data_IF_653510061414
#
_entry.id   IF_653510061414
#
_cell.length_a   1.000
_cell.length_b   1.000
_cell.length_c   1.000
_cell.angle_alpha   90.00
_cell.angle_beta   90.00
_cell.angle_gamma   90.00
#
_symmetry.space_group_name_H-M   'P 1'
#
loop_
_entity.id
_entity.type
_entity.pdbx_description
1 polymer ?
#
# COMPACT_ATOMS: atom_id res chain seq x y z
N UNK A 1 -33.05 27.98 -13.38
CA UNK A 1 -31.98 26.66 -13.10
C UNK A 1 -32.90 26.37 -11.90
N UNK A 2 -33.20 24.91 -11.88
CA UNK A 2 -33.56 24.16 -10.55
C UNK A 2 -32.30 24.13 -9.91
N UNK A 3 -32.37 24.53 -8.77
CA UNK A 3 -31.17 23.95 -7.92
C UNK A 3 -31.43 22.39 -7.35
N UNK A 4 -30.47 20.91 -8.37
CA UNK A 4 -30.41 19.84 -8.15
C UNK A 4 -29.94 19.70 -7.11
N UNK A 5 -30.93 18.93 -5.97
CA UNK A 5 -30.28 18.85 -4.66
C UNK A 5 -29.41 18.41 -4.62
N UNK A 6 -27.92 19.28 -4.33
CA UNK A 6 -26.90 18.61 -4.00
C UNK A 6 -26.75 18.26 -2.67
N UNK A 7 -26.75 17.02 -2.71
CA UNK A 7 -26.19 16.10 -1.41
C UNK A 7 -24.87 16.77 -0.63
N UNK A 8 -25.31 17.18 0.69
CA UNK A 8 -24.42 17.75 1.74
C UNK A 8 -24.09 16.59 2.49
N UNK A 9 -22.50 16.56 2.47
CA UNK A 9 -21.96 15.43 3.43
C UNK A 9 -21.31 16.03 5.00
N UNK A 10 -21.04 15.42 6.08
CA UNK A 10 -19.81 16.11 6.67
C UNK A 10 -17.97 15.57 6.34
N UNK A 11 -18.23 14.45 5.65
CA UNK A 11 -17.06 14.25 5.17
C UNK A 11 -17.18 13.59 3.71
N UNK A 12 -16.52 13.92 2.89
CA UNK A 12 -16.00 13.28 0.83
C UNK A 12 -15.00 12.49 1.32
N UNK A 13 -14.85 11.26 1.00
CA UNK A 13 -13.43 10.79 0.91
C UNK A 13 -13.50 10.55 -0.94
N UNK A 14 -12.36 11.01 -1.43
CA UNK A 14 -12.17 10.88 -2.55
C UNK A 14 -11.00 9.69 -2.85
N UNK A 15 -11.44 8.77 -3.47
CA UNK A 15 -10.51 6.99 -4.01
C UNK A 15 -11.41 6.23 -2.68
N UNK A 16 -11.90 5.06 -3.94
CA UNK A 16 -12.39 4.02 -2.77
C UNK A 16 -11.47 2.71 -2.83
N UNK A 17 -9.99 3.24 -3.56
CA UNK A 17 -8.80 1.75 -2.80
C UNK A 17 -8.82 1.75 -1.77
N UNK A 18 -7.85 0.93 -0.76
CA UNK A 18 -7.66 0.28 0.35
C UNK A 18 -7.66 0.87 1.15
N UNK A 19 -7.10 2.50 1.14
CA UNK A 19 -7.01 3.35 2.57
C UNK A 19 -8.17 4.36 2.74
N UNK A 20 -9.02 4.97 1.72
CA UNK A 20 -9.87 5.51 1.32
C UNK A 20 -10.93 4.43 1.92
N UNK A 21 -11.42 3.18 1.58
CA UNK A 21 -12.18 2.44 1.66
C UNK A 21 -12.07 2.36 3.60
N UNK A 22 -10.71 2.00 3.43
CA UNK A 22 -10.64 1.43 5.11
C UNK A 22 -10.93 2.91 5.96
N UNK A 23 -11.14 3.65 5.90
CA UNK A 23 -11.09 5.23 6.41
C UNK A 23 -12.86 5.29 6.22
N UNK A 24 -13.53 4.91 5.21
CA UNK A 24 -15.02 4.75 5.38
C UNK A 24 -15.61 4.16 6.59
N UNK A 25 -14.64 2.48 6.44
CA UNK A 25 -14.84 1.43 7.26
C UNK A 25 -14.72 2.05 8.49
N UNK A 26 -13.66 2.61 9.24
CA UNK A 26 -13.03 3.31 10.54
C UNK A 26 -14.40 4.44 11.18
N UNK A 27 -14.72 5.21 10.12
CA UNK A 27 -16.01 6.19 10.35
C UNK A 27 -17.11 5.69 10.61
N UNK A 28 -17.16 4.30 10.44
CA UNK A 28 -18.67 3.77 10.31
C UNK A 28 -19.53 4.11 11.55
N UNK A 29 -18.83 4.19 12.82
CA UNK A 29 -19.94 4.39 14.02
C UNK A 29 -19.81 5.24 14.33
N UNK A 30 -19.25 6.13 13.61
CA UNK A 30 -19.63 7.79 14.23
C UNK A 30 -21.08 8.07 13.45
N UNK A 31 -21.56 9.06 13.58
CA UNK A 31 -22.90 9.89 13.29
C UNK A 31 -22.85 10.72 12.42
N UNK A 32 -21.18 10.21 11.55
CA UNK A 32 -21.59 11.57 10.30
C UNK A 32 -21.73 10.51 9.14
N UNK A 33 -22.06 12.07 8.22
CA UNK A 33 -22.67 11.20 6.78
C UNK A 33 -21.65 11.43 6.06
N UNK A 34 -20.97 10.53 5.45
CA UNK A 34 -19.70 10.11 4.37
C UNK A 34 -20.13 9.47 3.28
N UNK A 35 -19.31 10.81 2.22
CA UNK A 35 -19.38 9.84 0.61
C UNK A 35 -18.08 9.64 0.41
N UNK A 36 -18.35 8.31 -0.42
CA UNK A 36 -17.31 7.64 -0.53
C UNK A 36 -17.75 7.97 -2.80
N UNK A 37 -16.54 8.69 -2.95
CA UNK A 37 -16.49 8.92 -4.10
C UNK A 37 -15.34 8.15 -4.86
N UNK A 38 -15.09 7.34 -6.09
CA UNK A 38 -14.64 7.13 -6.70
C UNK A 38 -14.82 7.54 -8.27
N UNK A 39 -13.89 7.30 -9.31
CA UNK A 39 -13.66 7.88 -10.79
C UNK A 39 -14.33 5.91 -11.65
N UNK A 40 -14.21 4.92 -10.67
CA UNK A 40 -14.58 3.85 -10.84
C UNK A 40 -15.73 3.69 -10.06
N UNK A 41 -16.71 2.52 -10.60
CA UNK A 41 -17.96 1.96 -9.71
C UNK A 41 -17.17 1.24 -8.79
N UNK A 42 -17.22 0.68 -7.78
CA UNK A 42 -17.29 -0.02 -6.88
C UNK A 42 -17.72 -1.62 -7.15
N UNK A 43 -16.47 -2.24 -6.20
CA UNK A 43 -16.45 -4.08 -6.98
C UNK A 43 -17.67 -4.27 -6.09
N UNK A 44 -18.88 -4.83 -7.25
CA UNK A 44 -19.78 -5.36 -6.43
C UNK A 44 -19.81 -6.68 -6.16
N UNK A 45 -20.05 -7.64 -5.01
CA UNK A 45 -19.79 -8.76 -4.77
C UNK A 45 -21.12 -8.74 -5.53
N UNK A 46 -21.49 -9.99 -6.59
CA UNK A 46 -22.31 -10.50 -7.37
C UNK A 46 -22.45 -12.06 -6.04
N UNK A 47 -23.90 -11.79 -5.49
CA UNK A 47 -24.51 -12.90 -4.86
C UNK A 47 -23.32 -13.68 -3.59
N UNK A 48 -24.02 -14.37 -2.55
CA UNK A 48 -23.02 -14.85 -1.62
C UNK A 48 -22.14 -15.98 -2.50
N UNK A 49 -21.61 -16.27 -3.23
CA UNK A 49 -20.72 -17.05 -3.87
C UNK A 49 -19.26 -15.93 -3.84
N UNK A 50 -18.63 -16.13 -2.70
CA UNK A 50 -17.08 -15.51 -3.21
C UNK A 50 -16.65 -16.17 -4.45
N UNK A 51 -15.80 -15.33 -5.29
CA UNK A 51 -15.61 -16.08 -7.12
C UNK A 51 -14.88 -16.82 -6.51
N UNK A 52 -14.39 -18.24 -7.24
CA UNK A 52 -13.92 -19.11 -7.28
C UNK A 52 -12.85 -18.61 -8.00
N UNK A 53 -11.87 -17.37 -7.46
CA UNK A 53 -10.64 -17.48 -7.99
C UNK A 53 -10.09 -18.80 -8.65
N UNK A 54 -10.15 -18.31 -10.14
CA UNK A 54 -8.52 -19.41 -10.63
C UNK A 54 -8.01 -19.47 -9.98
N UNK A 55 -7.43 -20.94 -9.56
CA UNK A 55 -5.95 -21.20 -9.10
C UNK A 55 -5.17 -21.11 -9.33
N UNK A 56 -4.67 -20.22 -10.73
CA UNK A 56 -3.89 -19.82 -11.35
C UNK A 56 -3.54 -18.35 -11.90
N UNK A 57 -4.89 -17.60 -11.39
CA UNK A 57 -5.02 -16.36 -11.71
C UNK A 57 -4.44 -15.37 -10.61
N UNK A 58 -4.16 -14.57 -10.27
CA UNK A 58 -3.78 -13.71 -9.47
C UNK A 58 -3.87 -12.22 -10.33
N UNK A 59 -3.95 -11.22 -8.88
CA UNK A 59 -4.08 -10.04 -9.26
C UNK A 59 -2.22 -9.70 -9.66
N UNK A 60 -1.52 -9.25 -10.53
CA UNK A 60 -0.26 -8.76 -11.06
C UNK A 60 -0.14 -7.74 -9.09
N UNK A 61 -0.85 -6.75 -8.46
CA UNK A 61 -0.53 -6.18 -7.40
C UNK A 61 -1.07 -6.67 -6.35
N UNK A 62 -0.02 -7.24 -5.09
CA UNK A 62 -0.06 -7.82 -4.24
C UNK A 62 0.24 -6.91 -3.39
N UNK A 63 0.19 -6.66 -2.15
CA UNK A 63 0.41 -5.95 -0.74
C UNK A 63 0.85 -7.16 0.49
N UNK A 64 2.08 -6.66 0.87
CA UNK A 64 2.98 -7.03 2.15
C UNK A 64 1.66 -6.22 3.18
N UNK A 65 0.98 -7.21 3.79
CA UNK A 65 0.28 -6.75 4.92
C UNK A 65 1.30 -6.84 6.51
N UNK A 66 1.34 -5.78 7.00
CA UNK A 66 1.98 -6.09 8.48
C UNK A 66 1.07 -6.39 9.51
N UNK A 67 1.54 -7.04 10.68
CA UNK A 67 0.63 -7.08 11.51
C UNK A 67 -0.15 -5.85 12.24
N UNK A 68 0.24 -5.24 11.82
CA UNK A 68 -1.00 -3.75 12.77
C UNK A 68 -1.67 -3.54 10.86
N UNK A 69 -1.60 -3.26 10.10
CA UNK A 69 -2.50 -3.69 8.91
C UNK A 69 -3.53 -4.87 9.72
N UNK A 70 -3.34 -6.14 9.71
CA UNK A 70 -4.14 -7.15 10.10
C UNK A 70 -4.85 -6.86 10.87
N UNK A 71 -4.17 -6.30 12.02
CA UNK A 71 -5.28 -6.16 13.50
C UNK A 71 -6.30 -4.96 12.43
N UNK A 72 -6.09 -3.80 12.04
CA UNK A 72 -6.62 -3.11 11.18
C UNK A 72 -7.79 -4.02 10.57
N UNK A 73 -7.74 -4.48 9.81
CA UNK A 73 -8.43 -5.18 8.90
C UNK A 73 -9.12 -6.30 9.44
N UNK A 74 -8.74 -6.84 10.87
CA UNK A 74 -9.42 -7.84 11.71
C UNK A 74 -10.76 -6.84 12.55
N UNK A 75 -10.37 -5.47 13.32
CA UNK A 75 -11.34 -4.55 13.44
C UNK A 75 -12.09 -4.33 12.44
N UNK A 76 -12.07 -4.36 11.39
CA UNK A 76 -13.54 -3.17 10.84
C UNK A 76 -13.91 -4.56 9.72
N UNK A 77 -13.68 -5.80 10.48
CA UNK A 77 -14.46 -7.07 9.91
C UNK A 77 -14.25 -7.57 8.63
N UNK A 78 -13.14 -7.17 7.71
CA UNK A 78 -12.73 -7.87 6.82
C UNK A 78 -11.73 -8.92 6.54
N UNK A 79 -11.32 -9.40 7.84
CA UNK A 79 -9.65 -10.16 7.48
C UNK A 79 -10.21 -11.36 6.98
N UNK A 80 -11.28 -11.91 7.42
CA UNK A 80 -12.05 -13.29 7.32
C UNK A 80 -12.75 -13.76 5.95
N UNK A 81 -13.48 -12.46 5.48
CA UNK A 81 -13.52 -12.45 4.08
C UNK A 81 -12.04 -12.68 3.12
N UNK A 82 -10.85 -12.05 3.46
CA UNK A 82 -9.17 -11.95 2.82
C UNK A 82 -9.09 -13.69 2.97
N UNK A 83 -9.28 -14.29 3.75
CA UNK A 83 -8.57 -15.09 4.26
C UNK A 83 -9.15 -16.65 3.25
N UNK A 84 -10.97 -16.20 3.29
CA UNK A 84 -11.40 -17.45 2.58
C UNK A 84 -11.37 -16.89 1.23
N UNK A 85 -10.88 -16.05 0.59
CA UNK A 85 -10.39 -15.74 -0.46
C UNK A 85 -9.03 -16.08 -1.16
N UNK A 86 -8.34 -15.70 -0.49
CA UNK A 86 -6.42 -16.21 -0.72
C UNK A 86 -5.99 -14.76 -0.06
N UNK A 87 -5.29 -15.55 1.28
CA UNK A 87 -3.98 -15.19 1.75
C UNK A 87 -2.70 -15.95 1.92
N UNK A 88 -1.28 -15.29 1.86
CA UNK A 88 -0.38 -16.28 2.24
C UNK A 88 0.56 -15.64 3.09
N UNK A 89 0.49 -16.18 3.97
CA UNK A 89 1.29 -15.96 5.55
C UNK A 89 2.77 -16.49 5.20
N UNK A 90 3.80 -15.20 5.69
CA UNK A 90 5.16 -15.66 5.65
C UNK A 90 5.52 -15.68 6.72
N UNK A 91 6.73 -16.60 7.15
CA UNK A 91 6.86 -16.88 8.63
C UNK A 91 8.44 -16.22 8.79
N UNK A 92 9.07 -16.23 7.75
CA UNK A 92 10.82 -15.79 7.33
C UNK A 92 10.50 -15.25 6.37
N UNK A 93 11.84 -14.12 6.24
CA UNK A 93 12.28 -13.47 5.26
C UNK A 93 14.27 -13.35 4.92
N UNK A 94 14.38 -13.87 3.81
CA UNK A 94 15.48 -14.07 3.51
C UNK A 94 16.26 -12.80 2.58
N UNK A 95 17.06 -12.12 3.35
CA UNK A 95 18.01 -10.77 2.39
C UNK A 95 18.87 -10.90 1.94
N UNK A 96 19.46 -10.56 1.14
CA UNK A 96 20.84 -10.98 0.81
C UNK A 96 21.47 -9.68 -0.37
N UNK A 97 22.58 -9.62 -0.20
CA UNK A 97 23.69 -8.63 -0.98
C UNK A 97 24.14 -9.73 -2.50
N UNK A 98 23.73 -9.49 -4.17
CA UNK A 98 24.16 -9.87 -5.04
C UNK A 98 25.83 -10.07 -5.59
N UNK A 99 26.00 -8.79 -5.16
CA UNK A 99 28.33 -8.55 -5.10
C UNK A 99 28.78 -8.91 -3.92
N UNK A 100 28.22 -9.68 -2.55
CA UNK A 100 28.75 -10.01 -1.76
C UNK A 100 28.15 -11.15 -0.65
N UNK A 101 28.44 -11.25 0.50
CA UNK A 101 28.27 -12.28 1.17
C UNK A 101 27.63 -11.78 2.43
N UNK A 102 27.14 -10.69 2.58
CA UNK A 102 26.03 -10.56 3.10
C UNK A 102 24.80 -10.78 3.20
N UNK A 103 24.30 -11.10 4.54
CA UNK A 103 22.66 -11.81 4.66
C UNK A 103 22.23 -11.26 6.03
N UNK A 104 21.24 -11.20 5.90
CA UNK A 104 20.11 -11.22 7.24
C UNK A 104 19.15 -11.94 6.66
N UNK A 105 18.54 -12.70 7.65
CA UNK A 105 17.58 -13.45 7.98
C UNK A 105 16.64 -13.21 8.88
N UNK A 106 14.86 -12.80 8.89
CA UNK A 106 14.34 -12.53 9.62
C UNK A 106 12.91 -13.67 9.97
N UNK A 107 13.24 -14.12 11.10
CA UNK A 107 11.94 -15.04 11.42
C UNK A 107 11.04 -14.90 12.59
N UNK A 108 9.52 -15.10 12.46
CA UNK A 108 8.82 -14.74 13.27
C UNK A 108 9.11 -15.33 14.81
N UNK A 109 9.78 -16.37 14.83
CA UNK A 109 9.61 -17.16 15.53
C UNK A 109 11.02 -16.22 16.99
N UNK A 110 11.85 -15.75 15.91
CA UNK A 110 12.95 -14.70 17.14
C UNK A 110 12.33 -13.73 17.76
N UNK A 111 11.21 -13.26 17.45
CA UNK A 111 9.89 -12.50 18.11
C UNK A 111 8.66 -12.95 18.74
N UNK A 112 8.59 -14.60 18.92
CA UNK A 112 7.71 -14.94 19.32
C UNK A 112 6.43 -15.09 18.34
N UNK A 113 5.94 -14.48 17.64
CA UNK A 113 4.91 -14.43 16.59
C UNK A 113 4.74 -15.62 15.76
N UNK A 114 3.45 -15.56 15.12
CA UNK A 114 3.18 -16.36 14.09
C UNK A 114 4.01 -16.30 12.79
N UNK A 115 3.89 -15.21 12.34
CA UNK A 115 3.93 -15.20 11.46
C UNK A 115 4.77 -13.13 11.11
N UNK A 116 5.82 -13.26 10.25
CA UNK A 116 5.88 -11.52 10.13
C UNK A 116 4.85 -10.63 8.98
N UNK A 117 4.54 -10.95 8.46
CA UNK A 117 2.84 -10.29 7.87
C UNK A 117 2.18 -11.87 7.03
N UNK A 118 1.50 -11.23 5.93
CA UNK A 118 0.65 -11.97 5.07
C UNK A 118 1.21 -11.19 3.81
N UNK A 119 1.16 -12.04 2.41
CA UNK A 119 0.89 -11.68 0.85
C UNK A 119 -0.43 -11.79 0.64
N UNK A 120 -1.06 -10.51 0.34
CA UNK A 120 -2.29 -10.22 -0.01
C UNK A 120 -2.97 -9.51 -1.32
N UNK A 121 -3.53 -10.01 -2.21
CA UNK A 121 -3.50 -9.58 -3.37
C UNK A 121 -4.82 -8.38 -3.41
N UNK A 122 -4.47 -7.03 -4.14
CA UNK A 122 -4.93 -5.61 -3.90
C UNK A 122 -6.44 -5.80 -4.17
N UNK A 123 -6.93 -6.69 -5.62
CA UNK A 123 -8.34 -6.61 -5.38
C UNK A 123 -9.29 -7.51 -4.41
N UNK A 124 -8.36 -8.51 -3.77
CA UNK A 124 -9.40 -9.44 -2.30
C UNK A 124 -9.10 -7.87 -1.28
N UNK A 125 -8.17 -7.36 -0.81
CA UNK A 125 -8.33 -6.14 -0.39
C UNK A 125 -9.63 -5.21 -0.35
N UNK A 126 -9.79 -4.90 -1.87
CA UNK A 126 -10.65 -4.07 -2.04
C UNK A 126 -11.63 -4.37 -1.77
N UNK A 127 -12.17 -5.93 -2.55
CA UNK A 127 -13.64 -6.45 -2.85
C UNK A 127 -14.43 -6.79 -0.94
N UNK A 128 -13.11 -7.25 -0.12
CA UNK A 128 -13.60 -7.31 1.02
C UNK A 128 -13.97 -5.93 1.60
N UNK A 129 -13.19 -5.19 1.34
CA UNK A 129 -13.80 -3.61 2.32
C UNK A 129 -14.95 -2.92 1.41
N UNK A 130 -15.08 -2.84 -0.04
CA UNK A 130 -16.60 -2.57 -0.85
C UNK A 130 -17.26 -3.75 -0.39
N UNK A 131 -17.64 -4.55 0.38
CA UNK A 131 -18.27 -5.89 0.46
C UNK A 131 -18.90 -5.41 2.07
N UNK A 132 -18.14 -4.79 3.05
CA UNK A 132 -18.43 -4.19 4.10
C UNK A 132 -18.62 -3.03 4.02
N UNK A 133 -18.32 -1.87 2.81
CA UNK A 133 -19.10 -0.65 3.11
C UNK A 133 -20.68 -0.65 2.08
N UNK A 134 -20.96 -1.65 1.51
CA UNK A 134 -22.26 -2.44 1.08
C UNK A 134 -23.32 -2.04 2.37
N UNK A 135 -22.72 -2.33 3.31
CA UNK A 135 -23.45 -3.25 4.71
C UNK A 135 -23.22 -1.49 5.56
N UNK A 136 -22.70 -0.12 5.15
CA UNK A 136 -22.86 0.82 5.98
C UNK A 136 -24.10 1.36 5.89
N UNK A 137 -24.81 1.95 6.94
CA UNK A 137 -25.57 2.89 6.75
C UNK A 137 -25.76 4.42 6.39
N UNK A 138 -24.45 5.02 7.32
CA UNK A 138 -23.77 6.61 6.98
C UNK A 138 -22.99 6.81 6.07
N UNK A 139 -21.96 5.62 5.39
CA UNK A 139 -21.46 5.64 4.20
C UNK A 139 -22.09 5.35 3.05
N UNK A 140 -22.33 6.45 2.14
CA UNK A 140 -22.64 6.88 1.07
C UNK A 140 -21.74 6.97 -0.64
N UNK A 141 -21.99 5.76 -1.27
CA UNK A 141 -20.93 5.56 -2.36
C UNK A 141 -21.64 6.27 -3.47
N UNK A 142 -20.84 7.47 -3.75
CA UNK A 142 -21.15 7.69 -5.15
C UNK A 142 -19.66 7.50 -6.52
N UNK A 143 -20.50 6.59 -7.15
CA UNK A 143 -19.31 5.84 -8.17
C UNK A 143 -20.27 5.49 -9.44
N UNK A 144 -19.72 5.90 -10.19
CA UNK A 144 -18.47 6.62 -10.87
C UNK A 144 -18.66 8.12 -10.52
N UNK A 145 -17.46 9.07 -10.44
CA UNK A 145 -17.41 10.08 -9.57
C UNK A 145 -15.93 10.73 -10.00
N UNK A 146 -15.75 11.35 -11.07
CA UNK A 146 -14.91 12.04 -11.26
C UNK A 146 -14.50 13.34 -11.22
N UNK A 147 -13.49 14.06 -10.01
CA UNK A 147 -13.23 15.18 -9.64
C UNK A 147 -13.20 16.04 -11.16
N UNK A 148 -13.77 17.06 -11.34
CA UNK A 148 -12.93 18.25 -12.22
C UNK A 148 -12.66 19.56 -11.83
N UNK A 149 -13.18 20.00 -10.58
CA UNK A 149 -12.81 21.55 -9.59
C UNK A 149 -13.56 20.98 -8.48
N UNK A 150 -12.67 21.56 -7.78
CA UNK A 150 -13.73 22.28 -6.31
C UNK A 150 -13.57 23.82 -5.89
N UNK A 151 -14.25 24.40 -4.94
CA UNK A 151 -14.34 25.58 -5.07
C UNK A 151 -14.87 25.32 -2.71
N UNK A 152 -14.41 26.46 -2.36
CA UNK A 152 -14.58 27.09 -1.13
C UNK A 152 -15.67 27.43 -1.07
N UNK A 153 -16.44 27.23 -0.05
CA UNK A 153 -18.31 28.23 -0.13
C UNK A 153 -17.90 28.34 1.06
N UNK A 154 -17.63 30.13 1.73
CA UNK A 154 -17.98 30.29 3.18
C UNK A 154 -19.33 30.60 3.38
N UNK A 155 -19.58 29.82 4.59
CA UNK A 155 -21.13 30.09 5.30
C UNK A 155 -20.60 30.77 6.94
N UNK A 156 -21.96 31.10 7.39
CA UNK A 156 -21.73 31.85 8.59
C UNK A 156 -21.30 30.61 9.81
N UNK A 157 -21.42 29.81 9.06
CA UNK A 157 -21.56 28.47 10.12
C UNK A 157 -20.04 27.81 10.07
N UNK A 158 -19.48 28.06 9.03
CA UNK A 158 -17.93 27.83 8.57
C UNK A 158 -17.93 27.39 7.03
N UNK A 159 -16.61 27.09 6.71
CA UNK A 159 -16.31 26.81 5.11
C UNK A 159 -16.72 26.07 4.54
N UNK A 160 -17.32 25.25 3.73
CA UNK A 160 -17.86 23.87 3.32
C UNK A 160 -16.96 23.61 1.73
N UNK A 161 -16.85 22.84 0.83
CA UNK A 161 -15.85 22.37 -0.67
C UNK A 161 -17.21 21.92 -1.17
N UNK A 162 -17.08 22.19 -1.99
CA UNK A 162 -17.92 21.93 -3.35
C UNK A 162 -17.59 21.39 -4.08
N UNK A 163 -17.63 19.85 -4.55
CA UNK A 163 -16.66 19.25 -5.67
C UNK A 163 -17.84 19.22 -6.64
N UNK A 164 -17.33 19.37 -7.86
CA UNK A 164 -17.77 18.98 -8.90
C UNK A 164 -17.25 17.93 -9.84
N UNK A 165 -18.41 17.27 -10.47
CA UNK A 165 -17.76 16.02 -11.24
C UNK A 165 -17.81 16.66 -12.75
N UNK A 166 -16.76 16.42 -13.83
CA UNK A 166 -16.86 16.19 -15.74
C UNK A 166 -18.09 15.84 -15.82
N UNK A 167 -19.42 15.58 -15.34
CA UNK A 167 -20.69 15.20 -15.99
C UNK A 167 -21.58 15.82 -15.39
N UNK A 168 -21.11 16.67 -14.43
CA UNK A 168 -21.73 17.89 -13.80
C UNK A 168 -22.22 17.29 -12.79
N UNK A 169 -22.45 16.26 -12.40
CA UNK A 169 -22.80 16.35 -10.84
C UNK A 169 -22.01 16.78 -9.45
N UNK A 170 -22.46 17.66 -8.76
CA UNK A 170 -22.15 18.04 -7.73
C UNK A 170 -22.15 17.29 -6.13
N UNK A 171 -21.00 17.37 -5.16
CA UNK A 171 -21.40 17.42 -4.05
C UNK A 171 -20.73 18.35 -3.25
N UNK A 172 -21.03 18.16 -2.04
CA UNK A 172 -20.67 19.07 -0.77
C UNK A 172 -20.43 18.86 0.47
N UNK A 173 -19.46 19.17 1.41
CA UNK A 173 -18.66 18.54 2.41
C UNK A 173 -18.43 19.42 3.44
N UNK A 174 -18.41 19.40 4.59
CA UNK A 174 -17.33 20.11 5.42
C UNK A 174 -15.85 19.56 5.56
N UNK A 175 -15.72 18.23 5.49
CA UNK A 175 -14.04 18.13 5.08
C UNK A 175 -13.86 17.27 3.75
N UNK A 176 -12.77 17.65 3.04
CA UNK A 176 -12.61 16.65 1.91
C UNK A 176 -11.38 15.73 2.19
N UNK A 177 -10.66 14.37 2.01
CA UNK A 177 -10.16 13.72 2.15
C UNK A 177 -9.52 13.26 0.63
N UNK A 178 -8.43 13.43 0.82
CA UNK A 178 -7.34 12.91 -0.55
C UNK A 178 -7.22 11.66 -0.29
N UNK A 179 -7.87 10.24 -0.49
CA UNK A 179 -7.49 8.92 -1.08
C UNK A 179 -7.10 8.57 -2.24
N UNK A 180 -7.21 9.41 -3.52
CA UNK A 180 -6.81 9.02 -4.60
C UNK A 180 -5.80 8.93 -5.29
N UNK A 181 -4.63 8.28 -4.29
CA UNK A 181 -3.40 7.44 -4.63
C UNK A 181 -2.17 8.59 -5.32
N UNK A 182 -1.30 7.77 -5.85
CA UNK A 182 0.02 8.87 -6.40
C UNK A 182 -0.36 9.93 -7.01
N UNK A 183 -1.41 9.47 -7.94
CA UNK A 183 -1.41 10.54 -8.49
C UNK A 183 -2.58 11.62 -8.44
N UNK A 184 -2.97 11.77 -7.27
CA UNK A 184 -3.87 12.63 -6.98
C UNK A 184 -4.37 13.90 -7.42
N UNK A 185 -5.51 13.75 -7.89
CA UNK A 185 -6.28 15.19 -8.76
C UNK A 185 -6.02 16.38 -7.31
N UNK A 186 -6.91 15.93 -6.11
CA UNK A 186 -7.59 16.97 -5.25
C UNK A 186 -6.22 17.63 -4.99
N UNK A 187 -5.20 16.67 -4.59
CA UNK A 187 -3.21 17.39 -4.22
C UNK A 187 -3.34 18.38 -5.43
N UNK A 188 -3.39 17.51 -6.64
CA UNK A 188 -2.84 18.88 -7.41
C UNK A 188 -4.11 19.84 -8.04
N UNK A 189 -5.04 20.11 -7.56
CA UNK A 189 -6.02 20.96 -7.24
C UNK A 189 -5.95 21.72 -6.43
N UNK A 190 -5.85 21.22 -5.01
CA UNK A 190 -5.64 22.06 -3.77
C UNK A 190 -4.44 22.65 -4.11
N UNK A 191 -3.12 22.70 -5.04
CA UNK A 191 -1.95 23.37 -4.79
C UNK A 191 -1.05 22.42 -3.88
N UNK A 192 -1.18 21.39 -3.44
CA UNK A 192 -0.11 20.78 -1.74
C UNK A 192 1.50 21.24 -2.71
N UNK A 193 2.10 21.54 -1.97
CA UNK A 193 3.73 21.32 -2.31
C UNK A 193 4.26 20.07 -2.26
N UNK A 194 4.56 19.53 -2.53
CA UNK A 194 5.42 18.20 -2.68
C UNK A 194 6.99 18.47 -3.27
N UNK A 195 7.60 17.78 -2.43
CA UNK A 195 8.82 17.05 -2.84
C UNK A 195 8.76 15.67 -3.64
N UNK A 196 9.82 15.76 -5.09
CA UNK A 196 9.85 14.67 -5.72
C UNK A 196 10.77 14.68 -6.11
N UNK A 197 11.25 12.95 -6.28
CA UNK A 197 12.74 12.10 -6.07
C UNK A 197 12.09 11.07 -8.20
N UNK A 198 13.02 11.14 -8.69
CA UNK A 198 12.64 10.25 -9.77
C UNK A 198 14.00 9.26 -9.50
N UNK A 199 13.60 8.11 -9.71
CA UNK A 199 14.21 6.99 -9.41
C UNK A 199 15.39 6.65 -10.59
N UNK A 200 14.63 6.98 -12.10
CA UNK A 200 15.03 6.08 -13.17
C UNK A 200 14.79 5.04 -13.15
N UNK A 201 13.96 4.61 -12.47
CA UNK A 201 13.94 3.16 -12.28
C UNK A 201 12.37 2.98 -12.01
N UNK A 202 12.19 1.44 -12.77
CA UNK A 202 10.97 0.71 -13.30
C UNK A 202 10.31 -0.51 -12.29
N UNK A 203 9.57 -0.88 -11.28
CA UNK A 203 9.30 -2.14 -11.51
C UNK A 203 8.60 -2.94 -12.27
N UNK A 204 9.20 -4.27 -12.60
CA UNK A 204 8.43 -5.21 -13.70
C UNK A 204 7.36 -5.89 -12.31
N UNK A 205 6.46 -6.26 -12.44
CA UNK A 205 5.60 -7.29 -12.04
C UNK A 205 5.34 -8.12 -12.85
N UNK A 206 5.09 -9.35 -12.29
CA UNK A 206 4.74 -10.49 -12.53
C UNK A 206 4.54 -11.73 -11.42
N UNK A 207 3.81 -12.09 -11.92
CA UNK A 207 3.31 -13.57 -10.86
C UNK A 207 4.24 -15.08 -11.75
N UNK A 208 4.83 -15.99 -10.96
CA UNK A 208 5.57 -17.25 -11.23
C UNK A 208 5.20 -18.17 -11.03
N UNK A 209 5.35 -19.49 -11.48
CA UNK A 209 5.37 -21.01 -10.63
C UNK A 209 6.78 -21.30 -10.86
N UNK A 210 7.20 -21.12 -9.57
CA UNK A 210 8.40 -22.14 -9.40
C UNK A 210 8.70 -23.50 -9.34
N UNK A 211 9.48 -24.13 -9.32
CA UNK A 211 9.95 -25.74 -9.09
C UNK A 211 9.89 -26.07 -7.76
N UNK A 212 10.73 -25.39 -6.91
CA UNK A 212 10.80 -25.37 -5.43
C UNK A 212 9.38 -24.62 -4.97
N UNK A 213 9.40 -25.38 -3.68
CA UNK A 213 8.18 -24.19 -2.84
C UNK A 213 8.84 -23.28 -2.00
N UNK A 214 8.69 -22.57 -1.95
CA UNK A 214 8.99 -21.03 -1.04
C UNK A 214 8.84 -21.31 0.32
N UNK A 215 7.94 -22.13 0.42
CA UNK A 215 8.14 -22.71 2.35
C UNK A 215 7.37 -21.19 3.18
N UNK A 216 6.89 -20.61 2.35
CA UNK A 216 6.35 -19.18 3.59
C UNK A 216 7.58 -18.37 3.53
N UNK A 217 8.37 -18.46 2.99
CA UNK A 217 9.48 -17.50 2.84
C UNK A 217 9.14 -16.40 2.23
N UNK A 218 9.78 -14.75 2.26
CA UNK A 218 9.57 -13.96 1.18
C UNK A 218 11.62 -13.48 1.30
N UNK A 219 11.48 -13.55 -0.29
CA UNK A 219 13.02 -14.01 -0.45
C UNK A 219 13.66 -12.40 -1.30
N UNK A 220 14.35 -11.85 -1.17
CA UNK A 220 14.87 -10.02 -1.47
C UNK A 220 16.27 -10.56 -1.41
N UNK A 221 16.73 -10.01 -3.01
CA UNK A 221 18.21 -9.65 -3.19
C UNK A 221 18.38 -8.67 -4.11
N UNK A 222 19.03 -7.88 -3.46
CA UNK A 222 19.88 -6.61 -3.85
C UNK A 222 20.71 -6.81 -4.45
N UNK A 223 20.58 -6.25 -5.73
CA UNK A 223 21.44 -6.25 -7.15
C UNK A 223 21.78 -4.70 -7.59
N UNK A 224 22.94 -4.37 -7.76
CA UNK A 224 23.92 -2.69 -8.27
C UNK A 224 22.50 -2.10 -9.07
N UNK A 225 21.33 -3.05 -9.97
CA UNK A 225 20.49 -2.53 -10.92
C UNK A 225 19.15 -1.91 -10.05
N UNK A 226 19.20 -2.96 -8.82
CA UNK A 226 17.86 -2.61 -7.70
C UNK A 226 17.55 -4.11 -7.43
N UNK A 227 16.73 -3.95 -6.33
CA UNK A 227 16.07 -5.12 -5.45
C UNK A 227 15.16 -6.10 -6.62
N UNK A 228 15.43 -7.30 -5.96
CA UNK A 228 14.68 -8.13 -7.04
C UNK A 228 13.32 -8.66 -5.68
N UNK A 229 12.59 -9.18 -5.29
CA UNK A 229 11.61 -10.15 -4.55
C UNK A 229 10.54 -11.04 -5.42
N UNK A 230 10.85 -12.19 -4.47
CA UNK A 230 9.70 -12.54 -4.46
C UNK A 230 8.95 -13.34 -3.49
N UNK A 231 7.85 -12.71 -3.27
CA UNK A 231 6.67 -12.61 -2.14
C UNK A 231 5.67 -14.01 -2.68
N UNK A 232 5.56 -14.26 -1.41
CA UNK A 232 4.89 -15.90 -1.44
C UNK A 232 3.30 -15.83 -1.75
N UNK A 233 2.95 -16.81 -2.42
CA UNK A 233 1.52 -16.67 -2.77
C UNK A 233 0.84 -17.98 -2.69
N UNK A 234 -0.40 -18.32 -2.54
CA UNK A 234 -1.06 -19.23 -2.01
C UNK A 234 -2.13 -19.72 -3.05
N UNK A 235 -1.79 -20.75 -3.73
CA UNK A 235 -2.74 -21.14 -4.49
C UNK A 235 -3.67 -22.00 -4.38
N UNK A 236 -4.98 -22.10 -4.68
CA UNK A 236 -6.46 -22.82 -4.37
C UNK A 236 -6.18 -24.46 -4.17
N UNK A 237 -5.34 -25.26 -4.99
CA UNK A 237 -5.05 -26.24 -4.89
C UNK A 237 -3.83 -26.70 -4.08
N UNK A 238 -4.01 -27.74 -3.49
CA UNK A 238 -2.73 -28.15 -2.72
C UNK A 238 -1.54 -28.79 -2.80
N UNK A 239 -1.24 -29.16 -4.40
CA UNK A 239 -0.31 -29.54 -4.88
C UNK A 239 0.46 -28.41 -5.72
N UNK A 240 0.02 -26.81 -5.59
CA UNK A 240 0.59 -26.33 -6.08
C UNK A 240 0.44 -24.77 -4.51
N UNK A 241 -0.04 -25.05 -4.02
CA UNK A 241 0.14 -24.07 -3.01
C UNK A 241 1.23 -23.67 -2.30
N UNK A 242 2.25 -23.89 -2.55
CA UNK A 242 3.70 -22.78 -2.02
C UNK A 242 4.43 -22.82 -3.49
N UNK A 243 4.04 -22.92 -4.50
CA UNK A 243 5.28 -22.67 -5.96
C UNK A 243 4.69 -21.46 -6.27
N UNK A 244 3.72 -20.77 -6.04
CA UNK A 244 3.72 -19.24 -6.58
C UNK A 244 4.34 -17.67 -5.98
N UNK A 245 5.14 -17.02 -6.67
CA UNK A 245 5.73 -15.97 -5.87
C UNK A 245 5.08 -14.97 -6.82
N UNK A 246 4.44 -13.66 -6.47
CA UNK A 246 4.59 -12.53 -6.73
C UNK A 246 5.81 -12.17 -6.68
N UNK A 247 6.56 -11.52 -8.19
CA UNK A 247 7.91 -10.98 -8.35
C UNK A 247 7.81 -9.31 -8.44
N UNK A 248 8.74 -8.72 -7.47
CA UNK A 248 8.65 -7.53 -7.92
C UNK A 248 10.00 -6.55 -8.21
N UNK A 249 10.68 -6.68 -9.43
CA UNK A 249 12.14 -6.37 -10.15
C UNK A 249 12.09 -4.92 -9.99
N UNK A 250 12.78 -4.42 -9.31
CA UNK A 250 13.35 -2.53 -9.54
C UNK A 250 14.67 -2.98 -10.53
N UNK A 251 14.27 -1.76 -11.48
CA UNK A 251 15.88 -1.98 -12.38
C UNK A 251 15.07 -0.22 -13.08
N UNK A 252 16.92 -0.01 -13.88
CA UNK A 252 17.10 0.87 -15.15
C UNK A 252 15.66 0.79 -15.74
N UNK A 253 15.17 2.03 -16.45
CA UNK A 253 14.25 1.60 -17.90
C UNK A 253 14.86 0.84 -18.54
N UNK A 254 15.60 1.17 -19.46
CA UNK A 254 15.93 0.43 -20.62
C UNK A 254 16.19 -0.86 -20.21
N UNK A 255 16.36 -1.49 -18.87
CA UNK A 255 16.73 -2.69 -18.84
C UNK A 255 14.97 -3.46 -18.66
N UNK A 256 14.28 -3.12 -18.19
CA UNK A 256 12.66 -3.38 -17.90
C UNK A 256 11.99 -3.45 -19.18
N UNK A 257 12.07 -2.46 -20.02
CA UNK A 257 12.32 -2.17 -21.26
C UNK A 257 12.55 -3.67 -22.00
N UNK A 258 14.01 -4.11 -22.07
CA UNK A 258 14.26 -5.52 -22.48
C UNK A 258 13.65 -6.50 -21.45
N UNK A 259 13.48 -6.79 -20.29
CA UNK A 259 13.24 -7.82 -19.66
C UNK A 259 11.02 -7.84 -20.27
N UNK A 260 10.73 -6.73 -20.62
CA UNK A 260 9.43 -6.89 -21.52
C UNK A 260 9.30 -7.54 -22.86
N UNK A 261 10.65 -7.24 -23.55
CA UNK A 261 10.64 -7.98 -24.66
C UNK A 261 11.06 -9.92 -25.27
N UNK A 262 11.83 -10.11 -23.76
CA UNK A 262 12.33 -11.42 -24.19
C UNK A 262 10.66 -12.27 -24.12
N UNK A 263 10.98 -13.26 -24.60
CA UNK A 263 10.28 -14.51 -24.67
C UNK A 263 9.90 -14.86 -23.28
N UNK A 264 8.52 -16.23 -23.12
CA UNK A 264 8.91 -16.13 -21.35
C UNK A 264 10.03 -17.15 -21.17
N UNK A 265 10.34 -18.25 -22.06
CA UNK A 265 11.26 -18.86 -21.56
C UNK A 265 13.30 -18.46 -21.27
N UNK A 266 13.00 -16.85 -21.77
CA UNK A 266 14.30 -16.35 -21.75
C UNK A 266 13.78 -15.67 -20.28
N UNK A 267 12.89 -15.29 -20.17
CA UNK A 267 12.66 -14.07 -18.98
C UNK A 267 12.25 -15.00 -17.75
N UNK A 268 12.03 -16.51 -17.90
CA UNK A 268 11.87 -17.43 -16.91
C UNK A 268 13.88 -17.64 -16.33
N UNK A 269 14.34 -18.05 -17.09
CA UNK A 269 16.04 -18.15 -17.42
C UNK A 269 16.56 -17.20 -16.56
N UNK A 270 16.24 -16.32 -17.38
CA UNK A 270 17.38 -15.14 -16.58
C UNK A 270 16.76 -14.48 -15.11
N UNK A 271 15.58 -14.48 -14.62
CA UNK A 271 14.95 -14.51 -13.35
C UNK A 271 15.50 -15.70 -12.77
N UNK A 272 15.36 -17.04 -12.86
CA UNK A 272 16.05 -18.06 -12.04
C UNK A 272 17.63 -17.53 -11.48
N UNK A 273 17.92 -17.50 -12.64
CA UNK A 273 18.93 -16.97 -12.32
C UNK A 273 19.52 -15.68 -11.80
N UNK A 274 18.65 -14.57 -11.74
CA UNK A 274 18.81 -13.32 -11.01
C UNK A 274 18.50 -13.98 -9.29
N UNK A 275 17.83 -14.91 -9.41
CA UNK A 275 17.62 -15.14 -7.87
C UNK A 275 18.61 -16.42 -7.10
N UNK A 276 19.74 -16.82 -8.20
CA UNK A 276 20.61 -17.92 -7.67
C UNK A 276 20.30 -19.33 -7.61
N UNK A 277 19.12 -19.59 -8.41
CA UNK A 277 18.12 -20.55 -8.48
C UNK A 277 17.88 -21.54 -7.01
N UNK A 278 17.73 -20.27 -5.76
CA UNK A 278 16.81 -20.61 -4.64
C UNK A 278 15.95 -21.83 -4.86
N UNK A 279 14.72 -21.05 -5.74
CA UNK A 279 13.68 -22.22 -6.15
C UNK A 279 13.32 -22.57 -7.07
N UNK A 280 14.91 -23.30 -7.42
CA UNK A 280 14.63 -23.84 -8.82
C UNK A 280 14.18 -23.47 -10.26
N UNK A 281 14.13 -24.05 -11.36
CA UNK A 281 13.37 -23.25 -12.43
C UNK A 281 12.48 -22.52 -11.78
N UNK A 282 12.06 -21.24 -13.12
CA UNK A 282 10.54 -20.91 -13.14
C UNK A 282 10.04 -21.76 -14.09
N UNK A 283 9.03 -22.12 -14.17
CA UNK A 283 8.37 -23.35 -14.72
C UNK A 283 7.10 -22.22 -15.44
N UNK A 284 6.62 -21.04 -15.57
CA UNK A 284 5.69 -20.27 -16.10
C UNK A 284 6.00 -18.79 -15.00
N UNK A 285 5.42 -17.81 -16.41
CA UNK A 285 5.48 -16.77 -15.63
C UNK A 285 4.11 -16.10 -16.33
N UNK A 286 3.53 -15.70 -15.48
CA UNK A 286 2.39 -14.16 -16.36
C UNK A 286 2.80 -12.98 -16.79
N UNK A 287 1.73 -12.51 -17.20
CA UNK A 287 1.66 -11.62 -18.08
C UNK A 287 2.78 -10.28 -17.33
N UNK A 288 3.54 -9.61 -18.21
CA UNK A 288 4.78 -8.64 -17.37
C UNK A 288 3.81 -7.69 -17.23
N UNK A 289 4.29 -6.30 -15.73
CA UNK A 289 3.63 -5.34 -16.12
C UNK A 289 4.71 -4.08 -15.45
N UNK A 290 5.20 -2.94 -16.06
CA UNK A 290 6.22 -2.41 -15.73
C UNK A 290 5.32 -0.79 -15.27
N UNK A 291 6.06 -0.82 -13.85
CA UNK A 291 5.39 0.74 -13.13
C UNK A 291 6.79 1.59 -12.94
N UNK A 292 6.62 2.89 -13.44
CA UNK A 292 7.66 3.76 -12.73
C UNK A 292 7.64 4.33 -11.54
N UNK A 293 8.61 3.89 -10.87
CA UNK A 293 9.12 4.34 -9.76
C UNK A 293 9.73 5.89 -9.13
N UNK A 294 8.78 6.18 -8.72
CA UNK A 294 8.45 7.60 -8.01
C UNK A 294 8.19 7.82 -6.49
N UNK A 295 9.33 8.90 -6.12
CA UNK A 295 9.06 8.87 -4.33
C UNK A 295 8.51 10.54 -4.67
N UNK A 296 7.27 10.35 -3.57
CA UNK A 296 7.16 11.71 -3.87
C UNK A 296 6.41 11.67 -2.28
N UNK A 297 6.56 13.67 -1.31
CA UNK A 297 6.51 13.83 -0.19
C UNK A 297 5.77 14.84 -0.21
N UNK A 298 4.33 15.04 -0.16
CA UNK A 298 3.41 16.55 0.49
C UNK A 298 3.87 16.99 1.51
N UNK A 299 4.38 18.33 1.69
CA UNK A 299 4.95 19.31 2.58
C UNK A 299 4.52 19.31 3.76
N UNK A 300 2.77 19.50 3.44
CA UNK A 300 1.45 19.32 4.54
C UNK A 300 0.74 18.49 3.73
N UNK A 301 0.28 18.07 4.61
CA UNK A 301 -1.05 17.01 4.98
C UNK A 301 -2.56 17.59 4.97
N UNK A 302 -2.19 18.98 5.78
CA UNK A 302 -3.51 19.35 5.63
C UNK A 302 -3.51 20.75 4.98
N UNK A 303 -4.89 21.44 4.67
CA UNK A 303 -4.49 22.60 3.60
C UNK A 303 -6.09 23.10 3.63
N UNK A 304 -6.50 24.16 4.87
CA UNK A 304 -7.86 24.31 5.21
C UNK A 304 -8.27 23.15 4.98
N UNK A 305 -10.22 22.70 4.56
CA UNK A 305 -11.00 21.70 4.47
C UNK A 305 -10.37 20.57 3.52
N UNK A 306 -9.17 20.28 3.38
CA UNK A 306 -8.50 19.33 2.54
C UNK A 306 -7.89 18.95 2.98
N UNK A 307 -7.56 17.25 3.34
CA UNK A 307 -6.55 16.20 4.08
C UNK A 307 -6.30 15.51 3.27
N UNK A 308 -4.57 15.11 2.70
CA UNK A 308 -4.10 14.21 2.05
C UNK A 308 -4.01 13.08 3.39
N UNK A 309 -4.10 11.27 2.63
CA UNK A 309 -4.30 10.23 3.35
C UNK A 309 -3.34 9.22 1.74
N UNK A 310 -2.45 8.23 2.99
CA UNK A 310 -1.68 7.36 2.11
C UNK A 310 -0.72 7.85 0.56
N UNK A 311 -0.94 7.48 -0.46
CA UNK A 311 -0.51 7.33 -1.78
C UNK A 311 -0.41 9.18 -2.25
N UNK A 312 -1.58 9.73 -1.81
CA UNK A 312 -2.00 11.28 -2.02
C UNK A 312 -1.28 11.89 -1.19
N UNK A 313 -0.99 11.58 0.02
CA UNK A 313 0.50 12.21 0.85
C UNK A 313 1.68 11.92 0.80
N UNK A 314 2.11 10.64 0.35
CA UNK A 314 3.39 9.82 0.28
C UNK A 314 2.92 8.98 -0.49
N UNK A 315 4.35 9.31 -1.73
CA UNK A 315 4.32 7.90 -2.70
C UNK A 315 5.58 7.49 -2.19
N UNK A 316 6.19 5.77 -1.97
CA UNK A 316 7.66 5.60 -1.41
C UNK A 316 7.75 4.53 -2.56
N UNK A 317 9.25 4.36 -2.31
CA UNK A 317 9.47 3.25 -3.44
C UNK A 317 8.87 1.89 -2.43
N UNK A 318 8.37 1.19 -3.67
CA UNK A 318 7.74 -0.30 -2.96
C UNK A 318 8.91 -1.41 -2.35
N UNK A 319 9.66 -0.97 -1.73
CA UNK A 319 11.04 -1.92 -0.86
C UNK A 319 10.00 -2.77 -0.20
N UNK A 320 9.46 -3.67 -0.54
CA UNK A 320 9.09 -4.88 0.60
C UNK A 320 7.50 -4.20 0.29
N UNK A 321 6.91 -4.56 -0.40
CA UNK A 321 5.40 -3.87 -0.89
C UNK A 321 4.94 -3.38 0.67
N UNK A 322 5.60 -2.57 1.34
CA UNK A 322 4.92 -1.80 2.60
C UNK A 322 4.14 -0.62 2.32
N UNK A 323 3.99 -0.39 1.14
CA UNK A 323 3.53 1.41 0.75
C UNK A 323 2.03 1.79 1.74
N UNK A 324 1.08 0.11 1.40
CA UNK A 324 0.09 0.42 1.53
C UNK A 324 -0.28 0.32 3.69
N UNK A 325 0.98 -0.14 3.98
CA UNK A 325 0.60 -0.03 5.55
C UNK A 325 0.40 1.11 6.12
N UNK A 326 1.68 1.98 5.76
CA UNK A 326 1.70 3.43 5.90
C UNK A 326 0.55 4.14 5.38
N UNK A 327 -0.26 3.98 4.79
CA UNK A 327 -1.63 4.53 4.07
C UNK A 327 -2.96 4.05 5.21
N UNK A 328 -2.74 2.97 5.48
CA UNK A 328 -3.70 2.31 6.65
C UNK A 328 -3.62 3.23 7.92
N UNK A 329 -2.16 3.24 8.52
CA UNK A 329 -2.31 3.77 9.39
C UNK A 329 -1.93 5.35 9.18
N UNK A 330 -2.23 6.16 8.04
CA UNK A 330 -2.60 7.72 8.10
C UNK A 330 -4.41 7.37 8.12
N UNK A 331 -4.81 6.88 7.75
CA UNK A 331 -6.53 6.36 7.77
C UNK A 331 -6.76 6.18 8.89
N UNK A 332 -6.02 5.38 10.01
CA UNK A 332 -6.41 5.24 11.62
C UNK A 332 -6.27 5.77 12.24
N UNK A 333 -4.96 6.63 11.92
CA UNK A 333 -4.63 8.01 12.99
C UNK A 333 -5.77 8.83 12.69
N UNK A 334 -6.12 9.37 11.15
CA UNK A 334 -7.02 10.44 10.59
C UNK A 334 -8.39 10.16 11.48
N UNK A 335 -8.65 9.03 11.55
CA UNK A 335 -10.01 8.42 11.90
C UNK A 335 -10.40 8.59 13.54
N UNK A 336 -9.25 8.57 14.10
CA UNK A 336 -9.01 8.72 15.83
C UNK A 336 -9.14 10.43 16.34
N UNK A 337 -8.53 10.78 15.42
CA UNK A 337 -8.60 12.51 15.65
C UNK A 337 -9.87 12.83 15.05
N UNK A 338 -10.52 12.39 14.07
CA UNK A 338 -11.93 12.82 13.86
C UNK A 338 -12.94 12.65 14.78
N UNK A 339 -12.79 10.92 15.28
CA UNK A 339 -14.05 10.60 16.16
C UNK A 339 -13.73 11.15 17.88
N UNK A 340 -12.56 11.39 18.07
CA UNK A 340 -12.04 12.32 19.36
C UNK A 340 -12.82 13.40 19.32
N UNK A 341 -12.57 14.67 18.48
CA UNK A 341 -13.33 15.62 18.03
C UNK A 341 -14.47 15.60 18.13
N UNK A 342 -15.15 14.98 16.92
CA UNK A 342 -16.74 14.66 17.67
C UNK A 342 -17.29 14.38 18.70
N UNK A 343 -16.80 13.54 18.90
CA UNK A 343 -17.26 13.32 20.85
C UNK A 343 -16.55 14.30 21.34
N UNK A 344 -16.05 15.40 21.25
CA UNK A 344 -15.77 16.88 22.31
C UNK A 344 -16.76 17.62 21.14
N UNK A 345 -17.65 17.59 20.45
CA UNK A 345 -18.86 18.44 19.79
C UNK A 345 -17.98 19.74 19.03
N UNK A 346 -16.63 19.28 18.58
CA UNK A 346 -15.72 20.22 17.74
C UNK A 346 -16.57 19.64 16.16
N UNK A 347 -16.74 20.42 15.43
CA UNK A 347 -16.29 20.51 13.76
C UNK A 347 -15.17 19.43 12.86
N UNK A 348 -15.88 18.53 12.18
CA UNK A 348 -14.72 17.23 11.45
C UNK A 348 -13.57 18.24 10.97
N UNK A 349 -13.81 19.55 10.56
CA UNK A 349 -12.94 19.99 9.63
C UNK A 349 -12.61 21.19 10.47
N UNK A 350 -12.49 21.30 12.18
CA UNK A 350 -11.80 22.08 13.18
C UNK A 350 -9.79 21.82 12.97
N UNK A 351 -9.08 22.99 12.29
CA UNK A 351 -8.28 22.95 12.35
C UNK A 351 -6.93 22.07 13.12
N UNK A 352 -7.73 22.57 14.38
CA UNK A 352 -6.82 21.47 15.82
C UNK A 352 -6.38 19.99 15.53
N UNK A 353 -7.57 19.78 14.91
CA UNK A 353 -8.06 18.05 14.73
C UNK A 353 -7.16 17.51 13.70
N UNK A 354 -7.53 18.49 12.62
CA UNK A 354 -6.49 18.00 11.31
C UNK A 354 -5.10 18.29 11.48
N UNK A 355 -4.53 19.05 12.30
CA UNK A 355 -3.25 19.08 12.57
C UNK A 355 -2.42 18.50 13.69
N UNK A 356 -3.47 18.15 14.41
CA UNK A 356 -2.99 16.72 15.33
C UNK A 356 -2.26 15.50 14.28
N UNK A 357 -3.70 15.31 13.80
CA UNK A 357 -3.45 14.20 12.27
C UNK A 357 -1.51 14.37 11.60
N UNK A 358 -2.14 15.13 11.32
CA UNK A 358 -0.65 16.04 10.51
C UNK A 358 0.65 15.52 10.91
N UNK A 359 0.98 16.38 12.49
CA UNK A 359 2.06 16.15 13.39
C UNK A 359 2.21 14.42 13.73
N UNK A 360 1.15 13.98 13.94
CA UNK A 360 1.19 12.45 14.40
C UNK A 360 1.55 11.51 12.96
N UNK A 361 1.43 11.48 12.35
CA UNK A 361 1.64 10.78 10.78
C UNK A 361 2.96 11.31 10.38
N UNK A 362 3.38 12.84 9.54
CA UNK A 362 4.46 13.27 8.62
C UNK A 362 5.43 13.11 9.86
N UNK A 363 5.60 13.01 10.77
CA UNK A 363 6.96 12.92 11.59
C UNK A 363 7.37 11.31 10.94
N UNK A 364 6.66 10.27 11.64
CA UNK A 364 6.47 9.17 11.39
C UNK A 364 6.47 8.50 9.75
N UNK A 365 6.15 9.03 8.97
CA UNK A 365 5.84 8.64 7.46
C UNK A 365 7.34 9.03 6.89
N UNK A 366 7.93 10.15 7.07
CA UNK A 366 9.61 11.03 6.92
C UNK A 366 10.41 9.65 7.39
N UNK A 367 10.45 9.50 8.70
CA UNK A 367 11.48 8.77 9.49
C UNK A 367 11.26 7.33 8.31
N UNK A 368 10.91 6.46 8.15
CA UNK A 368 10.21 5.35 7.12
C UNK A 368 10.56 5.90 5.70
N UNK A 369 10.49 6.68 5.23
CA UNK A 369 11.28 7.77 3.59
C UNK A 369 12.78 7.70 3.73
N UNK A 370 13.26 8.06 4.70
CA UNK A 370 14.96 8.41 5.04
C UNK A 370 15.01 7.04 5.43
N UNK A 371 14.43 6.14 6.10
CA UNK A 371 15.20 4.47 6.19
C UNK A 371 14.93 4.15 5.20
N UNK A 372 14.01 3.93 4.22
CA UNK A 372 14.04 3.37 2.53
C UNK A 372 15.01 3.70 1.84
N UNK A 373 15.42 5.36 1.54
CA UNK A 373 16.42 6.27 0.60
C UNK A 373 17.53 5.73 1.22
N UNK A 374 17.87 5.68 2.73
CA UNK A 374 19.32 5.04 3.25
C UNK A 374 19.70 3.89 2.31
N UNK A 375 18.72 2.76 3.01
CA UNK A 375 18.84 1.60 2.23
C UNK A 375 19.60 1.15 0.85
N UNK A 376 18.70 2.18 0.25
CA UNK A 376 18.66 1.93 -1.45
C UNK A 376 20.38 2.91 -1.35
N UNK A 377 20.34 3.91 -1.27
CA UNK A 377 21.99 4.48 -1.64
C UNK A 377 22.83 3.48 -0.98
N UNK A 378 23.13 2.95 0.17
CA UNK A 378 24.15 1.83 1.03
C UNK A 378 23.77 1.17 -0.51
N UNK A 379 22.94 -0.01 -0.56
CA UNK A 379 23.06 -0.82 -1.93
C UNK A 379 23.34 -0.81 -3.50
N UNK A 380 23.65 0.81 -3.35
CA UNK A 380 23.43 1.20 -5.05
C UNK A 380 25.32 1.62 -5.19
N UNK A 381 25.96 1.99 -3.90
CA UNK A 381 27.22 1.89 -4.15
C UNK A 381 27.90 0.64 -4.42
N UNK A 382 28.88 1.00 -5.34
CA UNK A 382 30.07 0.31 -6.09
C UNK A 382 31.29 0.47 -5.32
N UNK A 383 31.53 0.97 -4.40
CA UNK A 383 32.71 1.27 -3.92
C UNK A 383 32.93 -0.05 -2.96
N UNK A 384 34.29 -0.07 -3.08
CA UNK A 384 34.46 -1.91 -2.36
C UNK A 384 34.63 -1.68 -0.90
N UNK A 385 35.00 -0.22 -0.52
CA UNK A 385 34.69 0.22 1.37
C UNK A 385 33.45 -0.32 1.64
N UNK A 386 32.59 0.41 1.17
CA UNK A 386 30.80 0.48 1.46
C UNK A 386 30.53 -0.73 1.38
N UNK A 387 31.39 -1.51 0.08
CA UNK A 387 30.74 -2.69 0.01
C UNK A 387 30.88 -3.39 1.09
N UNK A 388 32.32 -3.86 1.50
CA UNK A 388 32.68 -4.22 2.34
C UNK A 388 32.35 -3.84 3.77
N UNK A 389 32.03 -3.31 4.03
CA UNK A 389 31.61 -2.24 5.43
C UNK A 389 29.68 -3.01 5.43
N UNK A 390 29.08 -2.58 3.99
CA UNK A 390 27.61 -3.36 3.93
C UNK A 390 27.43 -4.63 4.40
N UNK A 391 28.10 -5.58 3.74
CA UNK A 391 28.48 -7.13 4.30
C UNK A 391 28.91 -7.59 5.67
N UNK A 392 29.83 -6.66 6.39
CA UNK A 392 29.76 -7.14 7.61
C UNK A 392 28.42 -6.28 8.51
N UNK A 393 27.97 -5.15 8.11
CA UNK A 393 27.24 -4.40 8.95
C UNK A 393 25.84 -5.76 8.63
N UNK A 394 25.35 -6.12 7.74
CA UNK A 394 24.23 -7.13 7.41
C UNK A 394 24.75 -8.42 8.65
N UNK A 395 25.69 -9.18 8.57
CA UNK A 395 26.13 -10.29 9.36
C UNK A 395 26.27 -9.85 10.64
N UNK A 396 26.64 -8.50 11.06
CA UNK A 396 26.81 -8.47 12.56
C UNK A 396 25.23 -8.16 12.79
N UNK A 397 24.29 -7.63 11.96
CA UNK A 397 23.06 -7.28 12.52
C UNK A 397 22.35 -8.41 12.61
N UNK A 398 22.41 -9.24 11.58
CA UNK A 398 21.82 -10.85 11.66
C UNK A 398 22.42 -11.65 12.95
N UNK A 399 23.56 -11.24 13.64
CA UNK A 399 24.23 -11.85 15.05
C UNK A 399 24.10 -11.16 15.84
N UNK A 400 22.93 -9.80 16.03
CA UNK A 400 23.23 -9.14 17.34
C UNK A 400 21.40 -8.99 17.67
N UNK A 401 21.04 -10.26 18.21
CA UNK A 401 19.49 -10.43 18.25
C UNK A 401 18.23 -9.25 18.86
N UNK A 402 19.12 -8.21 19.89
CA UNK A 402 18.08 -7.08 20.17
C UNK A 402 17.84 -5.93 19.19
N UNK A 403 19.31 -5.80 18.20
CA UNK A 403 18.75 -4.99 16.75
C UNK A 403 18.07 -5.26 15.73
N UNK A 404 18.14 -6.78 15.73
CA UNK A 404 17.70 -7.01 15.15
C UNK A 404 16.02 -7.49 15.06
N UNK A 405 16.06 -8.00 16.22
CA UNK A 405 14.53 -7.71 16.86
C UNK A 405 13.46 -6.50 16.47
N UNK A 406 13.91 -5.30 17.07
CA UNK A 406 13.93 -4.18 16.77
C UNK A 406 13.51 -3.74 15.47
N UNK A 407 13.83 -3.62 14.77
CA UNK A 407 13.90 -3.87 13.30
C UNK A 407 12.91 -5.06 12.77
N UNK A 408 12.74 -6.27 13.17
CA UNK A 408 11.44 -6.96 12.80
C UNK A 408 10.05 -6.03 13.55
N UNK A 409 9.99 -5.83 14.72
CA UNK A 409 8.70 -5.36 14.94
C UNK A 409 8.37 -3.80 14.77
N UNK A 410 9.50 -2.96 14.13
CA UNK A 410 9.31 -1.56 13.04
C UNK A 410 8.50 -2.47 12.21
N UNK A 411 9.15 -3.08 11.22
CA UNK A 411 8.74 -3.52 10.41
C UNK A 411 7.41 -3.99 10.25
N UNK A 412 6.85 -4.99 11.01
CA UNK A 412 5.59 -5.36 11.38
C UNK A 412 4.52 -4.30 12.18
N UNK A 413 5.12 -2.92 12.36
CA UNK A 413 4.40 -1.47 12.87
C UNK A 413 3.74 -2.42 14.37
N UNK A 414 4.62 -2.88 14.88
CA UNK A 414 4.29 -2.97 16.19
C UNK A 414 4.89 -1.95 17.44
N UNK A 415 5.56 -1.39 16.85
CA UNK A 415 6.23 -0.62 18.04
C UNK A 415 6.15 1.06 17.37
N UNK A 416 4.79 1.67 16.81
CA UNK A 416 3.57 2.64 16.29
C UNK A 416 2.66 2.95 17.16
#
# INVERSE_FOLDING_TARGET
MSDAQINEFDIVIAGAGMVGASLACLLAESSLRIALIDRNPLVQSKDNDSPELPSDKFDPRVSAISQASQQLFRQLGVWEDMKSARVCNYSAMEVWDAEGTGSIGFSAAEINQPELGNIVENSIIIAALHKRIAQLENVFPITPFSIESFEHIEREDGSIVKLNADDGQAIRASLVIAADGANSKLRALANFECREWNYEQHALVTTVRTQRPHNNIALQRFMETGPLAFLPLRATTEDDAQHFCSIVWSMPAGQAERAMSLSENEFNAELAAALESKLGAIEWSDKRFVFPLRQRHALDYVKKSIVLVGDAAHTMHPLAGQGVNLGLLDAKALAEELQRGVAAGRSVADPTILLRYQRRRKGNNLSMMWLMEGLKRIFAQQDLSIRWLRNIGMNAADKVTPIKNQMIRKAMGLDS
#
